data_IF_802051223867
#
_entry.id   IF_802051223867
#
_cell.length_a   1.000
_cell.length_b   1.000
_cell.length_c   1.000
_cell.angle_alpha   90.00
_cell.angle_beta   90.00
_cell.angle_gamma   90.00
#
_symmetry.space_group_name_H-M   'P 1'
#
loop_
_entity.id
_entity.type
_entity.pdbx_description
1 polymer ?
#
# COMPACT_ATOMS: atom_id res chain seq x y z
N UNK A 1 -47.05 12.09 -22.75
CA UNK A 1 -45.42 13.03 -22.34
C UNK A 1 -44.78 11.61 -21.96
N UNK A 2 -44.04 11.59 -22.78
CA UNK A 2 -42.88 9.73 -22.39
C UNK A 2 -41.72 10.88 -20.86
N UNK A 3 -41.63 10.42 -19.81
CA UNK A 3 -40.97 10.71 -18.81
C UNK A 3 -39.58 9.95 -19.33
N UNK A 4 -38.69 10.91 -19.39
CA UNK A 4 -37.55 10.73 -20.29
C UNK A 4 -36.53 10.39 -19.04
N UNK A 5 -36.77 8.69 -18.84
CA UNK A 5 -35.97 8.45 -17.79
C UNK A 5 -34.28 8.53 -18.09
N UNK A 6 -33.39 9.55 -17.58
CA UNK A 6 -31.80 9.24 -18.04
C UNK A 6 -31.65 8.39 -17.30
N UNK A 7 -30.86 7.82 -18.37
CA UNK A 7 -29.85 6.41 -16.88
C UNK A 7 -28.99 7.00 -15.88
N UNK A 8 -29.08 6.39 -14.78
CA UNK A 8 -28.03 6.78 -13.25
C UNK A 8 -26.78 6.86 -13.88
N UNK A 9 -26.54 5.99 -15.32
CA UNK A 9 -24.80 6.24 -15.61
C UNK A 9 -24.00 7.40 -15.89
N UNK A 10 -25.89 8.33 -16.38
CA UNK A 10 -24.74 10.01 -16.76
C UNK A 10 -24.23 10.51 -15.43
N UNK A 11 -24.93 10.33 -14.31
CA UNK A 11 -24.73 10.87 -12.99
C UNK A 11 -23.50 10.32 -12.09
N UNK A 12 -22.95 9.16 -12.66
CA UNK A 12 -21.30 8.84 -12.35
C UNK A 12 -21.41 7.85 -11.18
N UNK A 13 -22.94 7.64 -11.19
CA UNK A 13 -23.09 6.37 -10.06
C UNK A 13 -23.03 4.83 -10.42
N UNK A 14 -22.94 4.95 -11.34
CA UNK A 14 -22.50 3.60 -12.19
C UNK A 14 -21.22 2.94 -11.69
N UNK A 15 -20.93 1.48 -11.59
CA UNK A 15 -19.56 0.93 -10.91
C UNK A 15 -18.95 0.69 -12.72
N UNK A 16 -19.00 1.31 -13.28
CA UNK A 16 -18.63 0.59 -14.57
C UNK A 16 -17.51 1.29 -14.96
N UNK A 17 -17.72 2.84 -14.14
CA UNK A 17 -16.91 4.02 -14.55
C UNK A 17 -15.57 3.68 -13.42
N UNK A 18 -15.57 2.87 -12.64
CA UNK A 18 -14.08 2.96 -11.87
C UNK A 18 -12.68 2.66 -12.84
N UNK A 19 -12.19 4.01 -13.16
CA UNK A 19 -10.76 3.57 -13.45
C UNK A 19 -10.12 2.17 -13.13
N UNK A 20 -9.90 1.16 -14.18
CA UNK A 20 -9.01 -0.04 -13.63
C UNK A 20 -8.08 0.08 -13.16
N UNK A 21 -7.70 0.71 -11.70
CA UNK A 21 -6.01 0.57 -11.90
C UNK A 21 -4.87 -0.33 -12.55
N UNK A 22 -4.07 0.14 -13.26
CA UNK A 22 -3.31 -0.46 -13.77
C UNK A 22 -2.46 -1.50 -12.59
N UNK A 23 -2.35 -1.46 -11.46
CA UNK A 23 -2.17 -2.71 -10.29
C UNK A 23 -3.12 -3.35 -9.30
N UNK A 24 -2.70 -4.19 -9.82
CA UNK A 24 -4.43 -5.11 -8.60
C UNK A 24 -3.67 -5.01 -7.43
N UNK A 25 -2.69 -5.27 -6.71
CA UNK A 25 -1.55 -5.57 -5.83
C UNK A 25 -0.62 -5.11 -5.56
N UNK A 26 -0.30 -4.41 -4.35
CA UNK A 26 0.72 -3.85 -4.12
C UNK A 26 1.83 -3.77 -2.91
N UNK A 27 2.86 -4.16 -3.18
CA UNK A 27 3.69 -4.60 -2.23
C UNK A 27 4.87 -3.41 -1.74
N UNK A 28 4.98 -3.63 -0.42
CA UNK A 28 5.71 -2.14 0.47
C UNK A 28 6.89 -3.17 1.58
N UNK A 29 7.88 -2.68 0.98
CA UNK A 29 9.06 -2.89 2.00
C UNK A 29 9.10 -2.16 2.30
N UNK A 30 8.83 -2.14 4.57
CA UNK A 30 9.45 -1.07 5.45
C UNK A 30 8.07 -0.52 5.48
N UNK A 31 7.52 -0.60 6.72
CA UNK A 31 6.00 0.35 6.79
C UNK A 31 6.83 1.57 7.73
N UNK A 32 7.69 2.17 7.95
CA UNK A 32 8.16 3.37 8.84
C UNK A 32 6.92 4.33 7.98
N UNK A 33 7.53 6.03 8.37
CA UNK A 33 6.60 7.02 8.33
C UNK A 33 6.33 6.73 7.31
N UNK A 34 7.13 6.78 5.66
CA UNK A 34 6.54 6.89 4.56
C UNK A 34 5.78 6.21 4.06
N UNK A 35 6.43 4.51 4.25
CA UNK A 35 5.88 2.97 4.16
C UNK A 35 4.22 3.18 4.38
N UNK A 36 3.57 3.89 5.44
CA UNK A 36 2.95 3.83 6.22
C UNK A 36 1.99 4.87 5.28
N UNK A 37 2.43 6.09 4.78
CA UNK A 37 1.62 7.10 4.20
C UNK A 37 1.27 5.94 2.44
N UNK A 38 2.32 5.29 2.01
CA UNK A 38 1.99 4.69 1.01
C UNK A 38 1.36 3.74 1.22
N UNK A 39 1.36 2.37 2.17
CA UNK A 39 0.19 1.64 2.33
C UNK A 39 -1.29 2.28 2.47
N UNK A 40 -1.70 3.43 3.05
CA UNK A 40 -3.03 4.21 3.68
C UNK A 40 -3.34 4.60 2.53
N UNK A 41 -2.68 5.73 1.64
CA UNK A 41 -3.20 6.10 0.37
C UNK A 41 -3.01 4.78 -0.95
N UNK A 42 -2.94 3.66 -0.83
CA UNK A 42 -2.97 2.33 -1.52
C UNK A 42 -4.07 1.78 -1.77
N UNK A 43 -4.52 1.48 0.20
CA UNK A 43 -5.83 0.85 0.69
C UNK A 43 -6.77 2.02 -0.03
N UNK A 44 -6.54 2.83 0.24
CA UNK A 44 -7.85 4.45 0.70
C UNK A 44 -8.12 4.31 -1.67
N UNK A 45 -6.97 4.07 -1.96
CA UNK A 45 -7.62 4.16 -3.58
C UNK A 45 -8.32 2.76 -4.01
N UNK A 46 -8.37 1.81 -3.45
CA UNK A 46 -9.30 0.28 -3.49
C UNK A 46 -8.46 -0.54 -4.00
N UNK A 47 -7.11 -0.21 -3.91
CA UNK A 47 -5.94 -1.67 -4.12
C UNK A 47 -5.55 -2.39 -3.24
N UNK A 48 -5.21 -3.68 -3.02
CA UNK A 48 -4.57 -4.54 -1.72
C UNK A 48 -3.25 -3.80 -2.15
N UNK A 49 -3.05 -4.38 -0.53
CA UNK A 49 -1.40 -3.66 0.15
C UNK A 49 -1.24 -4.63 0.85
N UNK A 50 0.13 -5.15 0.51
CA UNK A 50 0.93 -6.09 1.50
C UNK A 50 2.24 -5.27 1.69
N UNK A 51 2.32 -5.64 3.47
CA UNK A 51 3.52 -4.69 3.50
C UNK A 51 4.57 -5.83 4.81
N UNK A 52 5.89 -6.11 4.23
CA UNK A 52 6.67 -6.87 4.96
C UNK A 52 7.65 -5.71 5.83
N UNK A 53 7.65 -6.09 7.52
CA UNK A 53 8.52 -5.33 8.92
C UNK A 53 9.18 -6.58 9.22
N UNK A 54 10.35 -5.77 10.14
CA UNK A 54 10.92 -7.18 10.49
C UNK A 54 10.76 -7.62 11.90
N UNK A 55 9.64 -7.27 12.27
CA UNK A 55 8.73 -8.28 13.26
C UNK A 55 7.51 -7.74 13.64
N UNK A 56 7.20 -8.20 14.77
CA UNK A 56 5.53 -8.55 14.85
C UNK A 56 5.15 -7.29 15.33
N UNK A 57 5.96 -6.91 16.21
CA UNK A 57 5.49 -5.48 17.08
C UNK A 57 5.45 -4.25 16.35
N UNK A 58 6.66 -4.11 15.16
CA UNK A 58 6.34 -2.89 14.39
C UNK A 58 5.52 -3.50 12.91
N UNK A 59 5.29 -4.23 12.73
CA UNK A 59 3.35 -4.34 11.91
C UNK A 59 2.09 -4.33 13.04
N UNK A 60 2.26 -4.95 14.27
CA UNK A 60 0.76 -4.02 15.07
C UNK A 60 1.27 -2.79 15.23
N UNK A 61 2.17 -1.82 15.12
CA UNK A 61 2.18 -0.51 15.12
C UNK A 61 2.43 0.02 14.43
N UNK A 62 2.23 -0.59 12.83
CA UNK A 62 1.85 0.46 11.31
C UNK A 62 0.79 0.65 11.00
N UNK A 63 -0.08 -0.96 11.88
CA UNK A 63 -1.61 -1.00 11.68
C UNK A 63 -2.07 -0.18 12.11
N UNK A 64 -1.83 0.19 13.97
CA UNK A 64 -2.77 1.01 14.50
C UNK A 64 -2.44 2.71 14.45
N UNK A 65 -1.18 2.90 13.45
CA UNK A 65 -0.52 4.39 13.24
C UNK A 65 -1.12 4.54 12.00
N UNK A 66 -1.98 3.69 10.79
CA UNK A 66 -2.98 3.58 9.88
C UNK A 66 -3.90 4.12 9.99
N UNK A 67 -4.25 3.22 11.16
CA UNK A 67 -5.82 3.23 11.53
C UNK A 67 -6.08 4.68 12.25
N UNK A 68 -5.50 5.13 13.23
CA UNK A 68 -5.31 6.30 13.87
C UNK A 68 -5.16 7.49 13.17
N UNK A 69 -4.89 7.44 11.43
CA UNK A 69 -4.85 8.16 10.90
C UNK A 69 -6.11 8.28 9.90
N UNK A 70 -6.64 7.28 10.17
CA UNK A 70 -7.82 7.15 9.24
C UNK A 70 -8.91 7.51 10.36
N UNK A 71 -8.90 7.71 11.64
CA UNK A 71 -10.09 8.30 12.23
C UNK A 71 -9.89 9.71 12.44
N UNK A 72 -8.73 10.25 12.38
CA UNK A 72 -8.35 11.70 12.21
C UNK A 72 -9.46 11.86 11.02
N UNK A 73 -9.28 11.13 9.76
CA UNK A 73 -10.21 11.56 8.11
C UNK A 73 -11.58 11.75 9.06
N UNK A 74 -11.79 10.87 9.51
CA UNK A 74 -12.87 10.56 9.94
C UNK A 74 -13.69 12.01 10.57
N UNK A 75 -13.17 11.97 11.52
CA UNK A 75 -13.33 13.59 12.49
C UNK A 75 -13.48 14.24 11.35
N UNK A 76 -12.79 14.82 10.43
CA UNK A 76 -12.29 15.66 9.62
C UNK A 76 -13.43 15.68 8.36
N UNK A 77 -13.94 14.64 8.68
CA UNK A 77 -15.37 14.53 7.61
C UNK A 77 -15.10 14.33 5.73
N UNK A 78 -13.67 13.46 6.40
CA UNK A 78 -13.25 13.07 4.98
C UNK A 78 -12.93 11.45 4.44
N UNK A 79 -13.81 11.01 5.60
CA UNK A 79 -14.20 9.61 5.28
C UNK A 79 -15.11 9.05 6.41
N UNK A 80 -15.74 7.61 6.15
CA UNK A 80 -16.80 7.43 6.66
C UNK A 80 -16.17 6.02 7.41
N UNK A 81 -16.69 5.60 8.29
CA UNK A 81 -16.62 4.47 9.48
C UNK A 81 -16.59 3.03 8.20
N UNK A 82 -17.54 2.77 7.11
CA UNK A 82 -17.44 2.17 6.00
C UNK A 82 -16.25 1.82 5.16
N UNK A 83 -15.73 3.21 5.02
CA UNK A 83 -15.13 3.43 4.43
C UNK A 83 -13.44 2.89 4.81
N UNK A 84 -13.48 3.57 6.27
CA UNK A 84 -12.48 3.07 7.23
C UNK A 84 -11.97 1.68 6.54
N UNK A 85 -13.22 0.73 7.73
CA UNK A 85 -13.15 -0.67 7.61
C UNK A 85 -12.95 -1.27 6.46
N UNK A 86 -13.37 -0.71 5.40
CA UNK A 86 -13.23 -1.46 3.98
C UNK A 86 -11.25 -0.93 3.37
N UNK A 87 -10.74 -0.26 3.64
CA UNK A 87 -9.49 0.36 3.58
C UNK A 87 -9.01 -0.47 4.69
N UNK A 88 -8.55 -0.87 5.99
CA UNK A 88 -7.98 -1.66 6.63
C UNK A 88 -8.28 -3.36 6.53
N UNK A 89 -9.22 -3.35 5.82
CA UNK A 89 -9.51 -4.96 5.24
C UNK A 89 -8.52 -5.36 3.76
N UNK A 90 -8.33 -4.06 3.33
CA UNK A 90 -6.85 -4.41 1.80
C UNK A 90 -5.67 -4.49 2.45
N UNK A 91 -5.52 -3.96 3.80
CA UNK A 91 -3.92 -3.95 4.42
C UNK A 91 -3.63 -4.96 4.76
N UNK A 92 -2.47 -5.96 4.53
CA UNK A 92 -2.05 -7.11 5.45
C UNK A 92 -0.04 -6.96 5.25
N UNK A 93 0.14 -6.95 6.67
CA UNK A 93 1.01 -6.94 7.48
C UNK A 93 1.80 -8.43 7.29
N UNK A 94 3.31 -8.50 6.95
CA UNK A 94 3.78 -9.29 7.31
C UNK A 94 5.04 -9.65 7.41
N UNK A 95 5.69 -10.95 7.92
CA UNK A 95 7.16 -11.20 7.65
C UNK A 95 7.79 -11.51 7.14
N UNK A 96 7.11 -12.17 6.05
CA UNK A 96 7.93 -12.75 4.93
C UNK A 96 7.56 -12.63 3.53
N UNK A 97 8.74 -12.20 2.73
CA UNK A 97 8.92 -11.92 1.64
C UNK A 97 7.92 -13.03 0.53
N UNK A 98 7.55 -13.97 0.60
CA UNK A 98 6.79 -15.14 -0.02
C UNK A 98 5.12 -13.98 0.10
N UNK A 99 4.80 -13.41 1.00
CA UNK A 99 3.35 -12.65 0.86
C UNK A 99 3.42 -11.74 -0.24
N UNK A 100 4.78 -11.48 -0.99
CA UNK A 100 4.49 -10.48 -1.92
C UNK A 100 4.51 -11.03 -3.63
N UNK A 101 4.25 -12.52 -3.34
CA UNK A 101 4.54 -13.20 -4.84
C UNK A 101 3.33 -12.63 -5.96
N UNK A 102 2.33 -12.14 -5.68
CA UNK A 102 1.16 -11.92 -6.35
C UNK A 102 1.48 -10.20 -6.99
N UNK A 103 2.23 -9.74 -6.04
CA UNK A 103 2.14 -7.95 -6.47
C UNK A 103 3.00 -7.38 -7.63
N UNK A 104 2.36 -6.83 -8.22
CA UNK A 104 2.44 -6.31 -9.33
C UNK A 104 3.73 -5.06 -9.51
N UNK A 105 3.71 -4.61 -8.39
CA UNK A 105 4.50 -3.22 -7.92
C UNK A 105 5.04 -3.31 -6.67
N UNK A 106 6.33 -3.48 -6.17
CA UNK A 106 6.40 -3.04 -4.95
C UNK A 106 7.44 -2.01 -4.58
N UNK A 107 7.43 -1.05 -3.64
CA UNK A 107 8.44 0.14 -3.13
C UNK A 107 8.69 -0.68 -1.70
N UNK A 108 10.29 -0.13 -2.31
CA UNK A 108 10.96 0.15 -0.53
C UNK A 108 11.08 1.05 -0.23
N UNK A 109 11.06 1.10 1.03
CA UNK A 109 10.79 2.10 1.90
C UNK A 109 11.49 2.21 2.97
N UNK A 110 13.18 1.39 3.01
CA UNK A 110 13.92 1.19 4.06
C UNK A 110 14.62 2.48 4.05
N UNK A 111 14.55 3.05 5.66
CA UNK A 111 15.22 4.39 6.35
C UNK A 111 16.95 4.22 6.47
N UNK A 112 16.70 3.25 7.37
CA UNK A 112 17.96 3.20 7.92
C UNK A 112 18.14 1.75 8.65
N UNK A 113 19.43 1.12 8.69
CA UNK A 113 19.87 -0.01 9.38
C UNK A 113 18.80 0.02 10.73
N UNK A 114 19.31 -1.49 11.03
CA UNK A 114 19.50 -1.81 12.81
C UNK A 114 20.09 -0.65 13.91
N UNK A 115 21.21 -0.16 13.03
CA UNK A 115 21.87 0.62 13.70
C UNK A 115 22.24 2.30 13.48
N UNK A 116 21.05 2.52 12.69
CA UNK A 116 19.95 3.96 12.65
C UNK A 116 21.66 4.39 11.49
N UNK A 117 22.26 3.67 10.78
CA UNK A 117 23.38 4.06 9.15
C UNK A 117 22.09 4.13 8.03
N UNK A 118 22.75 4.63 7.41
CA UNK A 118 21.95 4.58 5.89
C UNK A 118 22.56 2.85 5.36
N UNK A 119 21.45 2.06 4.69
CA UNK A 119 22.26 0.57 5.00
C UNK A 119 22.02 0.67 3.03
N UNK A 120 23.38 0.61 2.52
CA UNK A 120 23.25 0.04 0.90
C UNK A 120 23.24 -1.08 1.18
N UNK A 121 23.53 -2.26 1.79
CA UNK A 121 23.81 -3.53 1.91
C UNK A 121 22.66 -4.35 2.38
N UNK A 122 22.10 -3.48 3.14
CA UNK A 122 20.36 -3.96 3.28
C UNK A 122 19.52 -3.54 2.39
N UNK A 123 19.80 -2.98 1.77
CA UNK A 123 19.11 -2.69 0.44
C UNK A 123 19.04 -3.66 -1.01
N UNK A 124 20.50 -4.02 -1.26
CA UNK A 124 20.66 -5.11 -2.24
C UNK A 124 20.09 -6.17 -1.94
N UNK A 125 20.10 -6.18 -0.23
CA UNK A 125 19.63 -7.63 -0.38
C UNK A 125 17.96 -7.89 0.20
N UNK A 126 17.44 -6.34 0.38
CA UNK A 126 15.70 -6.49 0.19
C UNK A 126 15.78 -6.66 -1.35
N UNK A 127 16.08 -6.15 -2.08
CA UNK A 127 16.45 -6.39 -3.73
C UNK A 127 16.26 -8.02 -4.25
N UNK A 128 17.69 -8.17 -3.75
CA UNK A 128 17.46 -9.56 -4.00
C UNK A 128 16.41 -10.89 -3.64
N UNK A 129 15.66 -10.34 -2.44
CA UNK A 129 14.77 -11.05 -1.76
C UNK A 129 13.70 -10.86 -2.83
N UNK A 130 13.31 -9.65 -3.26
CA UNK A 130 11.79 -9.54 -3.84
C UNK A 130 12.54 -9.99 -5.15
N UNK A 131 13.70 -10.09 -5.77
CA UNK A 131 13.95 -10.27 -7.11
C UNK A 131 13.67 -12.11 -7.20
N UNK A 132 13.63 -12.67 -5.78
CA UNK A 132 13.26 -14.27 -5.75
C UNK A 132 12.40 -14.48 -5.75
N UNK A 133 11.41 -14.00 -5.20
CA UNK A 133 10.01 -14.01 -5.00
C UNK A 133 8.76 -13.90 -5.75
N UNK A 134 9.16 -12.36 -6.43
CA UNK A 134 8.05 -11.79 -7.60
C UNK A 134 8.10 -12.66 -9.17
N UNK A 135 7.26 -12.06 -9.73
CA UNK A 135 7.01 -12.15 -11.19
C UNK A 135 8.18 -11.29 -11.90
N UNK A 136 9.14 -11.70 -12.95
CA UNK A 136 9.95 -11.11 -13.86
C UNK A 136 8.84 -9.95 -14.27
N UNK A 137 7.48 -9.59 -14.47
CA UNK A 137 7.22 -8.71 -14.99
C UNK A 137 6.44 -7.72 -14.09
N UNK A 138 6.99 -7.77 -12.59
CA UNK A 138 6.46 -6.99 -11.37
C UNK A 138 8.08 -5.69 -11.26
N UNK A 139 7.61 -4.98 -10.97
CA UNK A 139 7.97 -3.16 -10.86
C UNK A 139 8.39 -3.33 -9.42
N UNK A 140 9.66 -3.15 -9.57
CA UNK A 140 10.34 -2.93 -7.96
C UNK A 140 10.92 -1.16 -7.71
N UNK A 141 10.31 -0.52 -7.05
CA UNK A 141 11.03 0.69 -6.69
C UNK A 141 11.21 1.06 -5.57
N UNK A 142 12.42 2.39 -5.03
CA UNK A 142 12.88 2.70 -4.12
C UNK A 142 12.05 4.19 -3.61
N UNK A 143 12.50 4.29 -2.72
CA UNK A 143 11.83 5.38 -2.11
C UNK A 143 13.47 5.97 -1.80
N UNK A 144 14.17 5.62 -1.99
CA UNK A 144 15.21 6.38 -1.51
C UNK A 144 15.85 7.52 -2.41
N UNK A 145 16.49 8.73 -1.74
CA UNK A 145 16.78 9.39 -2.91
C UNK A 145 17.73 9.77 -2.84
N UNK A 146 18.73 9.15 -1.92
CA UNK A 146 20.33 9.19 -1.97
C UNK A 146 21.04 7.84 -2.36
N UNK A 147 20.69 7.24 -3.19
CA UNK A 147 21.25 5.51 -3.39
C UNK A 147 20.92 5.84 -4.90
N UNK A 148 22.08 5.75 -5.42
CA UNK A 148 21.89 5.27 -6.76
C UNK A 148 21.92 3.60 -7.25
N UNK A 149 20.67 2.99 -7.79
CA UNK A 149 20.85 1.62 -8.43
C UNK A 149 21.26 1.30 -9.08
#
# INVERSE_FOLDING_TARGET
MAEIIEPIEEYGLSSKNKKRSLFSKIGVVGCGRDGRHIVSLTALSGIEVTFVEVSEDRIQLALKDIEHGLDTKIENWGLTQGEKRSTMGRIKGTLDYQDLQDCDFVIECIRYDVDGGRSTDLRKEVFRNLEQVLSPDAIIATNATTVII
#
